data_IF_292349559596
#
_entry.id   IF_292349559596
#
_cell.length_a   1.000
_cell.length_b   1.000
_cell.length_c   1.000
_cell.angle_alpha   90.00
_cell.angle_beta   90.00
_cell.angle_gamma   90.00
#
_symmetry.space_group_name_H-M   'P 1'
#
loop_
_entity.id
_entity.type
_entity.pdbx_description
1 polymer ?
#
# COMPACT_ATOMS: atom_id res chain seq x y z
N UNK A 1 3.93 25.04 7.44
CA UNK A 1 3.42 24.37 6.14
C UNK A 1 2.28 23.48 6.11
N UNK A 2 1.09 22.99 6.23
CA UNK A 2 0.33 22.13 6.46
C UNK A 2 0.33 20.67 5.58
N UNK A 3 0.82 20.05 6.68
CA UNK A 3 1.82 18.32 5.90
C UNK A 3 0.38 17.80 5.16
N UNK A 4 0.16 17.87 4.23
CA UNK A 4 -0.71 17.00 3.14
C UNK A 4 -0.47 15.50 3.93
N UNK A 5 -2.00 14.88 4.45
CA UNK A 5 -1.70 13.59 4.93
C UNK A 5 -2.36 12.59 3.83
N UNK A 6 -1.61 12.73 2.85
CA UNK A 6 -1.81 11.72 1.82
C UNK A 6 -1.99 10.19 1.66
N UNK A 7 -3.62 10.42 1.87
CA UNK A 7 -4.04 8.55 0.70
C UNK A 7 -2.80 7.54 0.51
N UNK A 8 -3.36 6.49 1.15
CA UNK A 8 -2.76 4.81 1.09
C UNK A 8 -2.47 4.90 -0.73
N UNK A 9 -1.60 5.02 -0.73
CA UNK A 9 -0.74 4.77 -1.93
C UNK A 9 -0.61 2.82 -1.38
N UNK A 10 -0.84 2.54 -2.92
CA UNK A 10 -0.06 1.27 -3.00
C UNK A 10 1.13 1.19 -2.88
N UNK A 11 1.53 1.26 -2.11
CA UNK A 11 3.47 1.34 -2.08
C UNK A 11 4.01 -0.49 -2.09
N UNK A 12 4.58 -0.42 -2.67
CA UNK A 12 5.29 -1.63 -2.75
C UNK A 12 6.57 -1.54 -2.68
N UNK A 13 6.95 -0.81 -1.45
CA UNK A 13 8.38 -0.59 -0.53
C UNK A 13 8.60 -0.68 0.95
N UNK A 14 9.04 -1.33 1.54
CA UNK A 14 9.15 -1.23 2.62
C UNK A 14 8.99 -0.30 3.65
N UNK A 15 8.44 0.25 4.50
CA UNK A 15 8.21 0.83 5.63
C UNK A 15 8.75 -0.70 7.19
N UNK A 16 10.46 -0.49 6.74
CA UNK A 16 11.31 -0.69 8.01
C UNK A 16 11.33 0.06 8.91
N UNK A 17 9.96 0.41 9.65
CA UNK A 17 9.79 1.26 10.63
C UNK A 17 9.47 0.43 11.79
N UNK A 18 10.01 0.08 12.90
CA UNK A 18 9.43 -0.80 14.11
C UNK A 18 9.20 0.74 14.70
N UNK A 19 7.86 0.32 15.69
CA UNK A 19 7.77 -0.37 16.98
C UNK A 19 6.57 -1.11 16.66
N UNK A 20 6.74 -2.46 17.39
CA UNK A 20 6.17 -3.35 18.45
C UNK A 20 5.05 -2.94 19.26
N UNK A 21 3.95 -3.89 19.13
CA UNK A 21 2.72 -3.99 19.98
C UNK A 21 2.36 -3.06 20.52
N UNK A 22 1.09 -2.10 20.56
CA UNK A 22 0.71 -1.76 21.14
C UNK A 22 -0.78 -0.19 21.35
N UNK A 23 -0.15 0.16 20.22
CA UNK A 23 -1.26 1.09 19.44
C UNK A 23 -2.53 0.73 18.44
N UNK A 24 -3.53 1.60 18.75
CA UNK A 24 -4.67 1.65 17.94
C UNK A 24 -3.82 1.61 16.87
N UNK A 25 -3.40 0.81 15.22
CA UNK A 25 -3.79 1.31 13.88
C UNK A 25 -4.38 2.33 13.90
N UNK A 26 -4.41 3.62 13.91
CA UNK A 26 -4.89 4.75 13.45
C UNK A 26 -5.81 4.30 12.11
N UNK A 27 -7.40 3.71 12.25
CA UNK A 27 -7.95 3.57 11.13
C UNK A 27 -7.58 5.03 10.48
N UNK A 28 -7.08 4.72 9.17
CA UNK A 28 -7.28 5.87 7.95
C UNK A 28 -8.72 5.59 7.37
N UNK A 29 -9.36 6.47 7.26
CA UNK A 29 -10.72 6.56 6.57
C UNK A 29 -10.24 6.41 4.96
N UNK A 30 -10.77 5.64 4.37
CA UNK A 30 -10.57 6.00 3.11
C UNK A 30 -10.88 7.27 2.17
N UNK A 31 -10.50 7.49 1.39
CA UNK A 31 -11.03 8.95 0.58
C UNK A 31 -12.63 8.92 0.10
N UNK A 32 -12.97 7.41 -0.20
CA UNK A 32 -14.52 6.85 -1.29
C UNK A 32 -15.10 7.50 0.05
N UNK A 33 -15.16 7.58 1.38
CA UNK A 33 -16.15 7.19 2.81
C UNK A 33 -15.98 8.40 3.37
N UNK A 34 -15.31 10.06 2.85
CA UNK A 34 -15.08 11.07 3.38
C UNK A 34 -16.49 11.84 2.98
N UNK A 35 -17.37 12.05 4.24
CA UNK A 35 -18.57 12.57 4.45
C UNK A 35 -19.20 11.65 4.39
N UNK A 36 -19.49 10.24 4.66
CA UNK A 36 -20.21 9.31 4.88
C UNK A 36 -20.87 8.98 6.07
N UNK A 37 -21.81 8.03 5.96
CA UNK A 37 -22.28 7.79 7.79
C UNK A 37 -21.32 7.17 8.36
N UNK A 38 -21.41 7.84 9.58
CA UNK A 38 -20.30 6.65 10.76
C UNK A 38 -20.71 5.40 10.30
N UNK A 39 -21.90 5.02 10.78
CA UNK A 39 -22.16 3.28 10.30
C UNK A 39 -21.09 2.80 9.50
N UNK A 40 -21.29 3.56 8.13
CA UNK A 40 -20.80 2.84 6.95
C UNK A 40 -18.96 2.58 7.24
N UNK A 41 -18.64 3.96 8.23
CA UNK A 41 -17.02 4.27 8.17
C UNK A 41 -16.75 2.59 9.27
N UNK A 42 -17.50 2.95 10.24
CA UNK A 42 -17.74 1.98 10.82
C UNK A 42 -17.28 0.24 10.76
N UNK A 43 -18.32 0.31 9.69
CA UNK A 43 -18.39 -1.26 8.93
C UNK A 43 -17.27 -1.37 7.81
N UNK A 44 -16.77 -0.52 7.15
CA UNK A 44 -15.90 -0.65 6.66
C UNK A 44 -14.49 -1.13 7.68
N UNK A 45 -13.91 -0.29 8.87
CA UNK A 45 -13.33 -0.28 9.46
C UNK A 45 -13.32 -1.94 10.28
N UNK A 46 -14.59 -2.50 10.47
CA UNK A 46 -14.62 -3.71 11.28
C UNK A 46 -14.22 -4.93 9.73
N UNK A 47 -14.48 -4.45 8.44
CA UNK A 47 -13.99 -5.37 7.76
C UNK A 47 -12.53 -5.13 7.22
N UNK A 48 -11.78 -4.50 7.43
CA UNK A 48 -10.48 -4.13 7.34
C UNK A 48 -9.83 -5.18 8.58
N UNK A 49 -10.58 -5.12 9.72
CA UNK A 49 -9.84 -5.59 10.85
C UNK A 49 -10.36 -7.06 10.76
N UNK A 50 -11.47 -7.88 10.04
CA UNK A 50 -11.68 -9.21 9.64
C UNK A 50 -10.67 -10.01 8.81
N UNK A 51 -10.22 -8.84 7.78
CA UNK A 51 -9.31 -9.37 6.54
C UNK A 51 -7.89 -8.93 6.84
N UNK A 52 -7.69 -8.40 8.00
CA UNK A 52 -6.15 -7.91 8.22
C UNK A 52 -4.68 -8.86 7.84
N UNK A 53 -5.08 -10.33 8.63
CA UNK A 53 -4.23 -11.42 8.41
C UNK A 53 -4.59 -12.18 6.97
N UNK A 54 -5.39 -11.55 6.01
CA UNK A 54 -6.25 -12.44 4.57
C UNK A 54 -5.48 -11.49 3.75
N UNK A 55 -5.22 -12.67 3.09
CA UNK A 55 -4.56 -12.29 1.52
C UNK A 55 -4.97 -11.24 0.85
N UNK A 56 -4.53 -10.48 0.53
CA UNK A 56 -5.17 -8.75 -0.23
C UNK A 56 -6.25 -9.47 -1.24
N UNK A 57 -6.04 -10.24 -2.25
CA UNK A 57 -7.50 -10.73 -2.57
C UNK A 57 -8.37 -11.13 -2.50
N UNK A 58 -8.60 -11.54 -0.80
CA UNK A 58 -10.08 -11.48 0.04
C UNK A 58 -10.02 -10.29 0.66
N UNK A 59 -9.55 -9.86 0.93
CA UNK A 59 -9.77 -7.94 1.23
C UNK A 59 -10.22 -7.02 0.01
N UNK A 60 -9.99 -7.19 -0.50
CA UNK A 60 -10.53 -6.75 -2.37
C UNK A 60 -11.73 -6.84 -2.51
N UNK A 61 -11.81 -8.47 -2.89
CA UNK A 61 -13.44 -8.86 -2.78
C UNK A 61 -14.31 -8.13 -1.73
N UNK A 62 -13.77 -8.72 -0.54
CA UNK A 62 -15.02 -8.29 0.67
C UNK A 62 -15.06 -6.51 0.62
N UNK A 63 -14.53 -6.03 0.30
CA UNK A 63 -14.37 -4.34 -0.22
C UNK A 63 -15.27 -4.15 -1.48
N UNK A 64 -15.20 -4.47 -2.60
CA UNK A 64 -15.86 -4.99 -4.03
C UNK A 64 -17.26 -5.66 -3.25
N UNK A 65 -17.58 -6.44 -2.47
CA UNK A 65 -19.00 -6.90 -1.88
C UNK A 65 -19.54 -6.07 -0.86
N UNK A 66 -19.10 -5.64 -0.39
CA UNK A 66 -19.40 -4.84 0.63
C UNK A 66 -19.69 -3.13 -0.19
N UNK A 67 -19.10 -2.91 -0.77
CA UNK A 67 -19.30 -1.09 -1.66
C UNK A 67 -20.88 -1.58 -2.23
N UNK A 68 -20.91 -3.17 -3.04
CA UNK A 68 -22.01 -3.44 -4.13
C UNK A 68 -23.27 -3.26 -3.34
N UNK A 69 -22.92 -3.70 -2.40
CA UNK A 69 -24.25 -3.80 -1.15
C UNK A 69 -23.99 -2.80 -0.86
N UNK A 70 -23.97 -1.63 -0.56
CA UNK A 70 -24.11 -0.39 -0.34
C UNK A 70 -24.62 0.75 -1.80
N UNK A 71 -24.15 0.30 -2.95
CA UNK A 71 -24.69 0.87 -3.81
C UNK A 71 -24.53 2.56 -3.82
N UNK A 72 -25.37 3.46 -4.56
CA UNK A 72 -25.55 4.65 -4.39
C UNK A 72 -23.73 5.85 -4.35
N UNK A 73 -24.22 6.68 -3.65
CA UNK A 73 -23.08 7.42 -3.50
C UNK A 73 -22.08 6.97 -3.24
N UNK A 74 -21.77 5.48 -2.20
CA UNK A 74 -20.29 5.15 -2.00
C UNK A 74 -20.32 4.12 -2.45
N UNK A 75 -21.02 3.90 -3.83
CA UNK A 75 -20.34 3.07 -4.78
C UNK A 75 -19.77 4.03 -5.90
N UNK A 76 -20.44 5.15 -6.30
CA UNK A 76 -19.67 5.76 -7.12
C UNK A 76 -18.84 6.67 -6.58
N UNK A 77 -18.05 7.05 -5.75
CA UNK A 77 -17.01 7.78 -4.74
C UNK A 77 -16.13 6.19 -4.99
N UNK A 78 -16.29 5.06 -4.53
CA UNK A 78 -15.32 4.19 -4.66
C UNK A 78 -15.32 3.93 -6.21
N UNK A 79 -15.71 3.74 -6.76
CA UNK A 79 -15.55 3.78 -8.46
C UNK A 79 -14.16 4.77 -8.72
N UNK A 80 -14.44 6.20 -8.46
CA UNK A 80 -13.58 7.30 -8.83
C UNK A 80 -12.68 7.23 -8.01
N UNK A 81 -12.34 6.67 -6.78
CA UNK A 81 -10.98 6.15 -5.89
C UNK A 81 -10.66 5.05 -6.64
N UNK A 82 -10.93 4.09 -6.89
CA UNK A 82 -10.69 3.27 -7.70
C UNK A 82 -9.67 3.68 -9.11
N UNK A 83 -10.30 4.52 -10.08
CA UNK A 83 -10.06 5.23 -10.89
C UNK A 83 -8.78 5.76 -10.91
N UNK A 84 -8.88 6.69 -9.88
CA UNK A 84 -7.42 7.63 -9.48
C UNK A 84 -6.20 6.91 -8.77
N UNK A 85 -6.81 5.92 -8.35
CA UNK A 85 -5.55 4.91 -7.90
C UNK A 85 -4.62 4.14 -8.95
N UNK A 86 -5.60 3.71 -10.03
CA UNK A 86 -4.89 3.65 -11.49
C UNK A 86 -3.63 4.25 -11.33
N UNK A 87 -4.07 5.56 -12.38
CA UNK A 87 -3.62 6.70 -12.77
C UNK A 87 -2.57 7.01 -11.87
N UNK A 88 -2.68 7.02 -10.38
CA UNK A 88 -1.28 7.26 -9.57
C UNK A 88 -0.31 5.68 -9.44
N UNK A 89 -1.32 4.72 -9.93
CA UNK A 89 -0.24 3.74 -9.73
C UNK A 89 0.95 3.36 -10.81
N UNK A 90 -0.05 4.34 -12.52
CA UNK A 90 0.74 4.51 -13.46
C UNK A 90 1.89 5.49 -13.86
N UNK A 91 1.80 6.66 -12.65
CA UNK A 91 2.53 7.89 -12.67
C UNK A 91 3.53 7.70 -11.64
N UNK A 92 3.52 6.85 -10.36
CA UNK A 92 4.39 6.30 -9.60
C UNK A 92 5.07 4.98 -10.13
N UNK A 93 4.89 4.16 -11.12
CA UNK A 93 5.43 3.17 -11.50
C UNK A 93 6.39 3.79 -13.09
N UNK A 94 5.93 4.96 -13.42
CA UNK A 94 6.82 5.71 -14.32
C UNK A 94 7.74 6.50 -13.92
N UNK A 95 7.83 6.75 -12.66
CA UNK A 95 8.70 7.85 -11.81
C UNK A 95 10.08 6.90 -11.01
N UNK A 96 9.14 5.50 -10.52
CA UNK A 96 10.16 4.76 -10.14
C UNK A 96 11.06 3.87 -11.14
N UNK A 97 10.47 3.81 -12.40
CA UNK A 97 11.24 3.35 -14.03
C UNK A 97 12.52 4.32 -13.49
N UNK A 98 12.38 5.63 -14.03
CA UNK A 98 13.52 6.32 -14.15
C UNK A 98 14.09 6.75 -12.81
N UNK A 99 14.04 6.31 -11.53
CA UNK A 99 14.72 6.09 -10.78
C UNK A 99 15.39 5.39 -10.38
N UNK A 100 14.87 3.97 -10.93
CA UNK A 100 15.63 2.70 -11.13
C UNK A 100 16.69 2.54 -11.98
N UNK A 101 17.06 3.91 -13.54
CA UNK A 101 17.54 3.82 -14.24
C UNK A 101 18.72 4.01 -13.55
N UNK A 102 19.69 4.65 -12.48
CA UNK A 102 20.62 4.95 -12.19
C UNK A 102 21.11 4.02 -11.13
N UNK A 103 20.49 2.83 -10.93
CA UNK A 103 20.61 2.03 -9.79
C UNK A 103 22.05 0.43 -10.39
N UNK A 104 22.50 0.29 -9.54
CA UNK A 104 23.73 -1.44 -9.72
C UNK A 104 22.67 -1.95 -10.53
N UNK A 105 23.07 -3.38 -11.25
CA UNK A 105 22.47 -4.16 -11.87
C UNK A 105 21.59 -4.84 -10.28
N UNK A 106 22.57 -5.40 -9.47
CA UNK A 106 21.82 -6.14 -8.25
C UNK A 106 21.28 -4.93 -7.48
N UNK A 107 20.96 -3.93 -7.53
CA UNK A 107 19.97 -2.90 -6.61
C UNK A 107 18.75 -2.98 -7.98
N UNK A 108 18.84 -2.73 -9.12
CA UNK A 108 17.60 -2.98 -10.56
C UNK A 108 16.89 -4.29 -10.00
N UNK A 109 17.80 -5.57 -9.77
CA UNK A 109 17.01 -7.20 -9.57
C UNK A 109 16.48 -6.58 -8.62
N UNK A 110 16.89 -6.25 -6.98
CA UNK A 110 16.11 -5.71 -5.92
C UNK A 110 14.97 -5.20 -5.92
N UNK A 111 15.39 -4.16 -6.73
CA UNK A 111 14.03 -3.19 -6.77
C UNK A 111 12.25 -3.83 -7.71
N UNK A 112 12.67 -4.90 -8.31
CA UNK A 112 11.68 -6.01 -9.27
C UNK A 112 11.33 -6.64 -8.36
N UNK A 113 12.41 -7.31 -7.46
CA UNK A 113 12.17 -8.65 -6.31
C UNK A 113 10.97 -7.78 -5.32
N UNK A 114 11.35 -7.32 -5.19
CA UNK A 114 10.80 -6.00 -3.87
C UNK A 114 9.17 -5.41 -4.53
N UNK A 115 9.14 -4.88 -5.71
CA UNK A 115 8.06 -4.64 -6.26
C UNK A 115 7.26 -6.11 -6.30
N UNK A 116 7.63 -6.97 -6.61
CA UNK A 116 6.66 -8.29 -6.87
C UNK A 116 6.48 -8.94 -5.24
N UNK A 117 7.11 -9.04 -4.43
CA UNK A 117 6.36 -9.04 -3.29
C UNK A 117 5.38 -8.03 -2.67
N UNK A 118 5.25 -6.83 -3.42
CA UNK A 118 4.39 -5.76 -3.15
C UNK A 118 2.98 -5.83 -3.61
N UNK A 119 2.84 -6.85 -5.15
CA UNK A 119 2.28 -6.57 -6.04
C UNK A 119 1.42 -8.25 -5.92
N UNK A 120 2.18 -8.84 -4.75
CA UNK A 120 1.83 -10.73 -4.51
C UNK A 120 0.58 -10.35 -3.85
N UNK A 121 -0.84 -10.71 -4.62
CA UNK A 121 -2.37 -10.50 -4.01
C UNK A 121 -2.50 -12.19 -3.13
N UNK A 122 -1.97 -12.81 -3.19
CA UNK A 122 -2.13 -14.05 -2.41
C UNK A 122 -1.24 -13.74 -1.17
N UNK A 123 -0.28 -13.02 -0.85
CA UNK A 123 0.30 -12.88 0.12
C UNK A 123 -1.04 -11.29 1.14
N UNK A 124 -1.12 -11.32 2.55
CA UNK A 124 -1.52 -10.39 3.38
C UNK A 124 -0.34 -9.30 3.80
N UNK A 125 -0.82 -7.91 3.68
CA UNK A 125 0.13 -6.79 4.17
C UNK A 125 1.27 -7.20 5.55
N UNK A 126 0.87 -7.82 6.29
CA UNK A 126 1.37 -8.93 7.65
C UNK A 126 3.03 -9.80 6.65
N UNK A 127 2.67 -10.72 5.56
CA UNK A 127 3.51 -11.31 4.88
C UNK A 127 4.05 -11.01 4.29
N UNK A 128 3.87 -9.86 3.35
CA UNK A 128 4.66 -9.19 2.84
C UNK A 128 5.65 -8.28 3.66
N UNK A 129 5.55 -7.57 4.33
CA UNK A 129 6.61 -6.81 5.23
C UNK A 129 7.48 -8.00 6.11
N UNK A 130 6.99 -9.06 6.18
CA UNK A 130 8.04 -10.06 6.69
C UNK A 130 9.01 -10.38 5.48
N UNK A 131 8.45 -10.65 4.42
CA UNK A 131 9.23 -11.27 2.79
C UNK A 131 10.30 -10.00 2.37
N UNK A 132 9.39 -9.00 2.85
CA UNK A 132 10.33 -7.74 2.40
C UNK A 132 11.11 -7.18 3.69
N UNK A 133 11.16 -7.49 4.68
CA UNK A 133 12.03 -7.44 5.79
C UNK A 133 13.18 -8.84 5.70
N UNK A 134 12.71 -9.89 5.24
CA UNK A 134 13.79 -10.87 5.64
C UNK A 134 14.57 -10.66 3.31
N UNK A 135 14.00 -10.21 2.57
CA UNK A 135 14.95 -9.63 1.50
C UNK A 135 15.67 -8.84 1.55
N UNK A 136 15.54 -7.69 2.44
CA UNK A 136 16.49 -6.54 2.30
C UNK A 136 17.44 -7.01 3.55
N UNK A 137 17.35 -8.08 4.51
CA UNK A 137 18.03 -8.40 5.22
C UNK A 137 19.24 -9.40 4.94
N UNK A 138 19.26 -9.82 3.56
CA UNK A 138 20.02 -10.88 2.80
C UNK A 138 20.55 -9.41 2.04
N UNK A 139 20.55 -8.12 1.33
CA UNK A 139 21.16 -7.64 0.44
C UNK A 139 22.40 -6.90 0.97
N UNK A 140 23.04 -6.46 0.64
CA UNK A 140 24.53 -5.45 1.16
C UNK A 140 24.16 -3.97 1.83
N UNK A 141 24.67 -3.59 2.82
CA UNK A 141 24.80 -2.30 2.91
C UNK A 141 24.52 -1.50 1.81
N UNK A 142 25.16 -1.36 0.41
CA UNK A 142 25.48 -0.53 -0.44
C UNK A 142 23.94 -0.52 -1.23
N UNK A 143 23.59 -1.92 -1.78
CA UNK A 143 22.80 -1.96 -1.96
C UNK A 143 20.88 -1.53 -1.37
N UNK A 144 21.33 -1.97 -0.38
CA UNK A 144 20.02 -1.14 0.62
C UNK A 144 20.15 0.17 0.71
N UNK A 145 21.26 0.74 0.69
CA UNK A 145 21.71 2.37 0.65
C UNK A 145 21.09 3.36 -0.68
N UNK A 146 21.28 2.24 -2.02
CA UNK A 146 20.91 2.77 -3.57
C UNK A 146 19.47 2.54 -3.41
N UNK A 147 18.76 1.48 -2.92
CA UNK A 147 17.30 1.55 -2.74
C UNK A 147 16.05 2.59 -2.11
N UNK A 148 17.27 2.70 -1.26
CA UNK A 148 16.76 3.77 0.07
C UNK A 148 16.90 5.38 -0.65
N UNK A 149 17.67 5.19 -1.76
CA UNK A 149 18.02 6.45 -1.91
C UNK A 149 16.80 7.44 -3.18
N UNK A 150 16.55 5.88 -3.98
CA UNK A 150 15.13 6.08 -4.66
C UNK A 150 13.84 6.25 -4.08
N UNK A 151 13.60 5.45 -2.63
CA UNK A 151 12.61 5.62 -2.02
C UNK A 151 12.54 7.40 -1.17
N UNK A 152 13.79 8.12 -0.70
CA UNK A 152 13.42 9.22 -0.23
C UNK A 152 13.76 10.20 -1.29
N UNK A 153 14.13 10.01 -2.59
CA UNK A 153 14.10 11.63 -3.84
C UNK A 153 13.08 12.09 -3.65
N UNK A 154 11.65 11.43 -3.09
CA UNK A 154 10.51 11.50 -3.52
C UNK A 154 9.24 12.02 -2.38
N UNK A 155 9.90 12.29 -0.98
CA UNK A 155 9.48 12.33 -0.24
C UNK A 155 10.84 13.20 1.07
#
# INVERSE_FOLDING_TARGET
MKMMKFVLLAFPVLLLVCPVFGEEQQFMIPPFLLGAPESAVREMKELFQKYANKPDSQLEAAVEEWVNGKGGMIKEKYNQFKANMQLMHEKTALLRKAMAENLSPEAKKADVDLSSIGKDKTLSEQQKREKFKEYLRNLSPAVRNELQAVFYAKF
#
